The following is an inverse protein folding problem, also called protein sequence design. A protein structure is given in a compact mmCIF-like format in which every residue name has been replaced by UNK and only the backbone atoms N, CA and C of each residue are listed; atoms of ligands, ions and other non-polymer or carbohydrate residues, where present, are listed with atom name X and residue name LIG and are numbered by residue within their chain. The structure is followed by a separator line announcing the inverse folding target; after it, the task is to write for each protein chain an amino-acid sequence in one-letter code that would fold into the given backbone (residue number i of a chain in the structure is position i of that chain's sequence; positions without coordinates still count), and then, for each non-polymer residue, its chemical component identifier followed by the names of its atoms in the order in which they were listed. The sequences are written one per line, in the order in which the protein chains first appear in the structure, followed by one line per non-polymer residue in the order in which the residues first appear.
data_IF_330694877100
#
_entry.id   IF_330694877100
#
_cell.length_a   1.000
_cell.length_b   1.000
_cell.length_c   1.000
_cell.angle_alpha   90.00
_cell.angle_beta   90.00
_cell.angle_gamma   90.00
#
_symmetry.space_group_name_H-M   'P 1'
#
loop_
_entity.id
_entity.type
_entity.pdbx_description
1 polymer ?
#
# COMPACT_ATOMS: atom_id res chain seq x y z
N UNK A 1 2.22 -11.52 4.71
CA UNK A 1 1.06 -12.27 4.44
C UNK A 1 -0.44 -12.15 4.33
N UNK A 2 -0.95 -11.81 2.60
CA UNK A 2 -2.17 -11.40 3.30
C UNK A 2 -3.00 -11.84 3.93
N UNK A 3 -4.23 -11.15 4.24
CA UNK A 3 -5.57 -10.97 4.84
C UNK A 3 -6.47 -11.26 3.75
N UNK A 4 -7.16 -12.42 3.88
CA UNK A 4 -8.17 -12.86 3.22
C UNK A 4 -9.44 -13.06 3.97
N UNK A 5 -10.48 -12.63 3.03
CA UNK A 5 -11.91 -12.19 3.91
C UNK A 5 -12.88 -12.44 2.65
N UNK A 6 -14.42 -12.91 3.04
CA UNK A 6 -15.28 -13.14 1.94
C UNK A 6 -15.78 -12.08 2.75
N UNK A 7 -16.99 -11.24 1.62
CA UNK A 7 -17.42 -10.03 1.30
C UNK A 7 -18.80 -10.52 1.04
N UNK A 8 -19.67 -9.70 1.36
CA UNK A 8 -21.15 -10.02 0.61
C UNK A 8 -22.01 -10.69 0.76
N UNK A 9 -21.90 -11.62 1.80
CA UNK A 9 -22.52 -13.30 2.11
C UNK A 9 -21.83 -14.03 0.72
N UNK A 10 -20.14 -13.57 0.72
CA UNK A 10 -19.74 -14.71 -0.36
C UNK A 10 -19.51 -14.31 -1.47
N UNK A 11 -19.92 -13.21 -2.09
CA UNK A 11 -20.15 -13.23 -3.41
C UNK A 11 -18.62 -12.14 -3.89
N UNK A 12 -17.88 -11.62 -2.99
CA UNK A 12 -16.70 -10.95 -2.84
C UNK A 12 -15.62 -11.59 -1.75
N UNK A 13 -14.14 -11.87 -2.92
CA UNK A 13 -13.16 -12.61 -2.31
C UNK A 13 -12.37 -11.40 -1.89
N UNK A 14 -11.86 -10.48 -0.78
CA UNK A 14 -11.02 -8.84 -0.52
C UNK A 14 -9.63 -9.95 0.11
N UNK A 15 -8.59 -9.34 -0.63
CA UNK A 15 -7.20 -9.85 -0.22
C UNK A 15 -6.87 -8.44 0.38
N UNK A 16 -6.44 -8.26 1.25
CA UNK A 16 -5.13 -7.02 1.60
C UNK A 16 -3.65 -7.29 1.84
N UNK A 17 -2.87 -6.97 1.18
CA UNK A 17 -1.47 -7.32 1.41
C UNK A 17 -1.08 -5.51 1.94
N UNK A 18 -0.05 -5.89 2.96
CA UNK A 18 0.58 -4.83 3.39
C UNK A 18 1.77 -4.41 2.50
N UNK A 19 1.73 -3.02 2.25
CA UNK A 19 3.13 -2.27 1.50
C UNK A 19 4.23 -1.80 2.63
N UNK A 20 5.34 -2.48 2.34
CA UNK A 20 6.21 -1.85 3.50
C UNK A 20 7.50 -0.97 2.22
N UNK A 21 7.91 0.29 2.94
CA UNK A 21 8.34 1.01 2.01
C UNK A 21 10.29 0.03 2.21
N UNK A 22 10.69 0.15 0.37
CA UNK A 22 12.09 -0.39 0.12
C UNK A 22 13.23 0.67 -0.12
N UNK A 23 14.24 0.61 -0.02
CA UNK A 23 14.91 1.53 -0.63
C UNK A 23 14.59 2.12 -1.88
N UNK A 24 13.74 1.69 -2.91
CA UNK A 24 13.91 2.10 -4.17
C UNK A 24 12.67 3.91 -3.85
N UNK A 25 11.75 3.20 -2.77
CA UNK A 25 10.53 3.96 -2.23
C UNK A 25 11.24 5.61 -1.47
N UNK A 26 12.14 5.01 -0.91
CA UNK A 26 13.00 6.42 -0.28
C UNK A 26 13.12 7.48 -1.14
N UNK A 27 13.46 7.96 -2.43
CA UNK A 27 13.86 8.07 -2.86
C UNK A 27 12.81 9.57 -3.65
N UNK A 28 11.51 9.67 -3.11
CA UNK A 28 10.41 10.26 -2.89
C UNK A 28 10.03 10.39 -1.55
N UNK A 29 9.50 9.17 -0.48
CA UNK A 29 9.37 8.81 0.30
C UNK A 29 9.98 9.20 2.00
N UNK A 30 11.25 9.06 1.49
CA UNK A 30 12.05 8.40 2.73
C UNK A 30 12.58 10.50 3.29
N UNK A 31 13.59 10.15 4.43
CA UNK A 31 13.41 11.42 5.53
C UNK A 31 14.84 12.55 4.54
N UNK A 32 14.97 13.69 4.73
CA UNK A 32 13.66 14.23 5.95
C UNK A 32 12.57 14.99 5.52
N UNK A 33 11.26 14.73 6.18
CA UNK A 33 10.15 14.75 6.16
C UNK A 33 9.55 16.11 5.69
N UNK A 34 9.66 16.11 5.14
CA UNK A 34 8.65 17.73 4.48
C UNK A 34 8.82 18.58 3.37
N UNK A 35 10.62 18.08 2.62
CA UNK A 35 11.30 18.82 2.01
C UNK A 35 10.39 18.08 0.84
N UNK A 36 10.97 18.69 -0.52
CA UNK A 36 10.20 18.57 -1.62
C UNK A 36 11.12 17.27 -2.37
N UNK A 37 9.97 16.66 -3.00
CA UNK A 37 10.61 15.28 -3.35
C UNK A 37 11.26 15.33 -4.91
N UNK A 38 11.57 14.53 -5.86
CA UNK A 38 11.25 15.37 -7.44
C UNK A 38 10.01 15.59 -8.23
N UNK A 39 9.12 15.38 -7.89
CA UNK A 39 7.44 15.64 -8.14
C UNK A 39 6.78 16.77 -8.01
N UNK A 40 7.67 17.59 -6.71
CA UNK A 40 7.76 18.87 -6.05
C UNK A 40 6.19 18.29 -5.07
N UNK A 41 6.76 17.32 -4.34
CA UNK A 41 5.64 17.06 -2.92
C UNK A 41 6.31 17.15 -2.01
N UNK A 42 5.82 17.34 -0.62
CA UNK A 42 6.85 16.83 0.80
C UNK A 42 6.44 15.80 1.02
N UNK A 43 7.71 15.09 1.09
CA UNK A 43 8.34 13.78 1.60
C UNK A 43 7.57 13.68 3.08
N UNK A 44 7.36 12.45 3.24
CA UNK A 44 6.54 11.47 4.68
C UNK A 44 7.65 11.52 5.58
N UNK A 45 9.15 11.47 5.00
CA UNK A 45 10.08 11.12 5.69
C UNK A 45 10.28 9.79 6.90
N UNK A 46 10.10 8.89 5.61
CA UNK A 46 10.27 7.34 5.93
C UNK A 46 11.22 6.62 6.38
N UNK A 47 11.31 5.37 6.39
CA UNK A 47 12.36 4.69 6.64
C UNK A 47 12.35 3.44 5.55
N UNK A 48 13.55 2.21 5.49
CA UNK A 48 13.26 0.96 5.03
C UNK A 48 12.49 0.17 5.94
N UNK A 49 10.93 -0.58 5.81
CA UNK A 49 10.64 -1.85 6.40
C UNK A 49 9.48 -1.00 7.06
N UNK A 50 9.39 0.43 7.26
CA UNK A 50 8.09 0.99 7.98
C UNK A 50 7.02 0.55 6.31
N UNK A 51 5.68 0.60 7.89
CA UNK A 51 4.40 0.58 6.64
C UNK A 51 4.14 1.84 5.89
N UNK A 52 3.79 1.46 4.50
CA UNK A 52 3.93 2.61 3.73
C UNK A 52 2.31 2.58 3.57
N UNK A 53 1.27 1.07 3.62
CA UNK A 53 0.02 1.62 2.89
C UNK A 53 -0.40 -0.27 2.91
N UNK A 54 -1.26 -0.31 2.38
CA UNK A 54 -2.15 -1.64 1.69
C UNK A 54 -2.61 -1.73 0.39
N UNK A 55 -2.47 -2.69 -0.21
CA UNK A 55 -3.13 -2.97 -1.28
C UNK A 55 -4.44 -4.12 -1.17
N UNK A 56 -5.78 -3.16 -1.30
CA UNK A 56 -6.83 -3.73 -1.32
C UNK A 56 -7.39 -4.31 -2.39
N UNK A 57 -7.03 -5.65 -2.81
CA UNK A 57 -8.52 -6.50 -4.77
C UNK A 57 -9.63 -6.57 -4.23
N UNK A 58 -10.26 -6.47 -4.16
CA UNK A 58 -11.50 -7.19 -4.49
C UNK A 58 -12.21 -7.98 -6.02
N UNK A 59 -12.41 -9.11 -5.46
CA UNK A 59 -12.50 -10.30 -6.41
C UNK A 59 -14.11 -10.36 -6.73
N UNK A 60 -15.17 -10.54 -7.54
CA UNK A 60 -16.42 -10.95 -7.81
C UNK A 60 -16.17 -12.55 -7.69
N UNK A 61 -16.63 -13.17 -7.16
CA UNK A 61 -17.41 -14.96 -7.13
C UNK A 61 -17.96 -15.07 -8.34
N UNK A 62 -18.78 -13.98 -9.08
CA UNK A 62 -19.37 -14.21 -10.37
C UNK A 62 -18.56 -14.12 -11.57
N UNK A 63 -18.85 -14.96 -12.49
CA UNK A 63 -17.79 -15.41 -13.25
C UNK A 63 -18.52 -14.82 -14.57
N UNK A 64 -19.95 -14.25 -14.47
CA UNK A 64 -20.74 -13.55 -15.95
C UNK A 64 -20.00 -12.19 -16.48
#
# INVERSE_FOLDING_TARGET
MPIVEWLDGGKLLRAVVPIYYSEDCLVCHGNPKGILDMSGYPREGAQAGELAGAISIQIPSDHR
#
